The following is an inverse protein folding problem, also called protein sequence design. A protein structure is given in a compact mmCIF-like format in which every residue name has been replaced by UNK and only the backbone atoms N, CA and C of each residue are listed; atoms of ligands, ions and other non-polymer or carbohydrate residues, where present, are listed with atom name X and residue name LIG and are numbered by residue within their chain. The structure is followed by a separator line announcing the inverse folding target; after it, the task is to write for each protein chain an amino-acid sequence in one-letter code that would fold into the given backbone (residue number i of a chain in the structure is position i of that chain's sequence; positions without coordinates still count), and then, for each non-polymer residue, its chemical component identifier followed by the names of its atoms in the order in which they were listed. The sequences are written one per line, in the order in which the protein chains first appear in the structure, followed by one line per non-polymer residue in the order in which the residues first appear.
data_IF_852955442859
#
_entry.id   IF_852955442859
#
_cell.length_a   1.000
_cell.length_b   1.000
_cell.length_c   1.000
_cell.angle_alpha   90.00
_cell.angle_beta   90.00
_cell.angle_gamma   90.00
#
_symmetry.space_group_name_H-M   'P 1'
#
loop_
_entity.id
_entity.type
_entity.pdbx_description
1 polymer ?
#
# COMPACT_ATOMS: atom_id res chain seq x y z
N UNK A 1 2.38 27.96 -26.54
CA UNK A 1 3.03 27.80 -25.23
C UNK A 1 1.96 26.88 -24.28
N UNK A 2 1.72 25.91 -25.21
CA UNK A 2 0.74 24.74 -24.84
C UNK A 2 0.86 24.79 -23.21
N UNK A 3 -0.05 25.05 -22.30
CA UNK A 3 -0.20 25.01 -20.44
C UNK A 3 -0.49 23.28 -20.46
N UNK A 4 0.83 22.79 -20.39
CA UNK A 4 0.92 21.20 -20.12
C UNK A 4 -0.80 20.85 -19.11
N UNK A 5 -1.40 20.32 -19.29
CA UNK A 5 -2.09 20.30 -17.99
C UNK A 5 -1.90 19.16 -16.91
N UNK A 6 -2.50 19.03 -16.09
CA UNK A 6 -2.39 18.07 -14.49
C UNK A 6 -2.23 16.54 -15.45
N UNK A 7 -3.52 16.02 -16.31
CA UNK A 7 -3.52 15.25 -16.49
C UNK A 7 -2.59 14.70 -18.16
N UNK A 8 -1.67 15.66 -18.55
CA UNK A 8 -0.64 15.44 -19.68
C UNK A 8 0.33 14.92 -19.52
N UNK A 9 0.97 15.78 -17.91
CA UNK A 9 2.04 15.47 -17.39
C UNK A 9 1.83 14.22 -16.50
N UNK A 10 0.92 13.37 -15.72
CA UNK A 10 0.35 12.31 -15.61
C UNK A 10 0.91 11.29 -17.03
N UNK A 11 -0.06 11.92 -18.02
CA UNK A 11 0.11 10.59 -19.02
C UNK A 11 1.76 10.91 -19.44
N UNK A 12 2.06 11.59 -19.79
CA UNK A 12 3.66 11.53 -20.44
C UNK A 12 4.68 10.71 -18.76
N UNK A 13 4.33 10.87 -17.22
CA UNK A 13 5.35 10.20 -16.90
C UNK A 13 4.68 8.58 -16.72
N UNK A 14 3.48 8.43 -17.12
CA UNK A 14 2.97 6.93 -17.24
C UNK A 14 3.79 5.96 -18.56
N UNK A 15 3.73 7.11 -19.76
CA UNK A 15 4.00 6.50 -20.90
C UNK A 15 5.90 6.60 -20.79
N UNK A 16 6.50 7.21 -20.22
CA UNK A 16 8.24 7.02 -19.82
C UNK A 16 8.23 5.93 -18.92
N UNK A 17 7.70 5.67 -18.16
CA UNK A 17 8.12 4.53 -17.14
C UNK A 17 7.72 3.31 -18.46
N UNK A 18 6.26 3.11 -18.87
CA UNK A 18 6.18 2.04 -19.67
C UNK A 18 7.10 1.65 -20.44
N UNK A 19 7.92 2.43 -21.35
CA UNK A 19 8.26 2.93 -22.44
C UNK A 19 10.55 2.54 -21.58
N UNK A 20 10.40 2.87 -20.15
CA UNK A 20 11.68 2.56 -20.28
C UNK A 20 12.33 1.23 -19.96
N UNK A 21 13.78 1.11 -19.85
CA UNK A 21 14.28 -0.47 -19.98
C UNK A 21 13.75 -1.22 -18.84
N UNK A 22 13.25 -0.61 -17.41
CA UNK A 22 12.75 -1.95 -16.78
C UNK A 22 11.23 -2.33 -17.13
N UNK A 23 10.15 -1.15 -18.13
CA UNK A 23 9.15 -1.52 -18.40
C UNK A 23 9.64 -2.51 -19.49
N UNK A 24 10.48 -2.51 -20.60
CA UNK A 24 10.87 -3.92 -21.58
C UNK A 24 11.35 -4.58 -21.26
N UNK A 25 12.19 -5.11 -19.77
CA UNK A 25 12.51 -5.78 -19.11
C UNK A 25 11.62 -6.77 -18.19
N UNK A 26 10.71 -6.19 -17.70
CA UNK A 26 9.01 -6.83 -17.69
C UNK A 26 7.88 -7.31 -18.38
N UNK A 27 8.21 -6.89 -19.59
CA UNK A 27 7.63 -7.37 -20.53
C UNK A 27 8.14 -8.41 -21.57
N UNK A 28 9.70 -8.32 -21.78
CA UNK A 28 10.20 -9.18 -22.53
C UNK A 28 11.04 -10.62 -21.14
N UNK A 29 10.86 -10.68 -20.16
CA UNK A 29 11.70 -12.00 -19.39
C UNK A 29 10.37 -12.62 -18.80
N UNK A 30 10.33 -13.79 -19.25
CA UNK A 30 9.78 -15.33 -19.16
C UNK A 30 9.69 -14.67 -17.30
N UNK A 31 10.35 -14.66 -16.23
CA UNK A 31 10.72 -14.35 -15.14
C UNK A 31 10.45 -12.97 -14.51
N UNK A 32 10.52 -12.35 -14.78
CA UNK A 32 10.33 -10.80 -13.78
C UNK A 32 9.38 -10.45 -13.69
N UNK A 33 8.17 -10.16 -14.42
CA UNK A 33 6.57 -10.30 -14.23
C UNK A 33 5.92 -11.40 -13.75
N UNK A 34 6.11 -12.69 -13.31
CA UNK A 34 5.75 -13.68 -12.87
C UNK A 34 6.42 -13.49 -11.20
N UNK A 35 7.84 -12.72 -11.30
CA UNK A 35 8.44 -13.16 -9.51
C UNK A 35 7.61 -11.59 -8.75
N UNK A 36 7.62 -10.40 -10.10
CA UNK A 36 7.46 -9.64 -9.33
C UNK A 36 6.16 -9.63 -9.00
N UNK A 37 4.90 -10.31 -9.84
CA UNK A 37 3.54 -11.04 -8.98
C UNK A 37 3.10 -11.43 -7.77
N UNK A 38 4.19 -12.53 -7.76
CA UNK A 38 4.02 -13.15 -6.50
C UNK A 38 4.96 -12.34 -5.28
N UNK A 39 6.20 -11.80 -5.63
CA UNK A 39 6.32 -10.66 -4.22
C UNK A 39 5.66 -9.91 -4.15
N UNK A 40 4.59 -8.98 -4.84
CA UNK A 40 3.01 -8.01 -4.62
C UNK A 40 2.00 -8.61 -3.54
N UNK A 41 2.16 -9.81 -4.25
CA UNK A 41 0.94 -10.79 -3.07
C UNK A 41 1.76 -10.96 -1.79
N UNK A 42 3.24 -11.39 -1.79
CA UNK A 42 3.83 -11.55 -0.81
C UNK A 42 3.82 -10.53 0.15
N UNK A 43 3.92 -9.39 -0.49
CA UNK A 43 4.03 -7.92 0.48
C UNK A 43 2.73 -7.68 0.92
N UNK A 44 1.93 -7.84 0.40
CA UNK A 44 0.43 -7.59 0.21
C UNK A 44 0.17 -8.23 1.42
N UNK A 45 0.32 -9.26 1.56
CA UNK A 45 0.09 -10.84 2.82
C UNK A 45 0.83 -10.07 3.98
N UNK A 46 1.70 -9.46 4.22
CA UNK A 46 2.69 -9.17 5.07
C UNK A 46 2.54 -7.94 5.43
N UNK A 47 2.26 -7.05 4.76
CA UNK A 47 1.96 -5.76 5.05
C UNK A 47 0.69 -5.78 6.13
N UNK A 48 -0.63 -6.29 5.33
CA UNK A 48 -1.94 -6.25 5.48
C UNK A 48 -1.83 -7.41 6.68
N UNK A 49 -1.11 -8.23 7.12
CA UNK A 49 -1.57 -9.23 8.46
C UNK A 49 -0.62 -8.63 9.11
N UNK A 50 0.33 -7.46 9.18
CA UNK A 50 1.08 -6.92 10.33
C UNK A 50 -0.05 -5.68 10.59
N UNK A 51 -0.33 -5.01 9.83
CA UNK A 51 -1.45 -3.77 10.01
C UNK A 51 -2.59 -4.41 11.14
N UNK A 52 -3.19 -5.49 9.95
CA UNK A 52 -4.90 -6.23 10.66
C UNK A 52 -4.16 -6.81 12.20
N UNK A 53 -3.31 -7.59 12.09
CA UNK A 53 -2.90 -7.73 13.53
C UNK A 53 -2.93 -6.73 14.59
N UNK A 54 -2.21 -5.86 14.50
CA UNK A 54 -2.40 -4.16 15.06
C UNK A 54 -3.55 -3.72 15.38
N UNK A 55 -4.42 -3.20 14.43
CA UNK A 55 -5.51 -2.90 14.37
C UNK A 55 -6.46 -2.95 14.97
N UNK A 56 -6.45 -5.03 15.36
CA UNK A 56 -7.55 -5.68 15.99
C UNK A 56 -6.85 -5.70 17.19
N UNK A 57 -6.07 -5.60 17.88
CA UNK A 57 -5.82 -5.67 19.01
C UNK A 57 -5.85 -4.20 20.17
N UNK A 58 -5.78 -2.97 18.99
CA UNK A 58 -5.93 -2.09 19.08
C UNK A 58 -7.76 -2.17 19.06
N UNK A 59 -8.50 -2.33 18.38
CA UNK A 59 -10.14 -2.49 18.41
C UNK A 59 -10.68 -3.10 19.85
N UNK A 60 -10.24 -4.37 20.06
CA UNK A 60 -9.77 -5.04 21.33
C UNK A 60 -9.52 -4.54 22.91
N UNK A 61 -9.01 -3.35 22.44
CA UNK A 61 -8.40 -2.47 23.81
C UNK A 61 -7.01 -3.52 24.45
N UNK A 62 -6.19 -4.30 23.88
CA UNK A 62 -5.56 -5.44 24.40
C UNK A 62 -4.70 -4.26 25.48
N UNK A 63 -4.28 -4.86 26.20
CA UNK A 63 -3.03 -4.52 26.97
C UNK A 63 -1.80 -4.82 25.79
N UNK A 64 -0.78 -3.78 26.41
CA UNK A 64 0.67 -4.13 25.81
C UNK A 64 0.25 -4.50 23.91
N UNK A 65 -0.61 -3.33 24.10
CA UNK A 65 -0.17 -2.87 22.26
C UNK A 65 1.09 -2.07 21.48
N UNK A 66 1.49 -1.29 22.52
CA UNK A 66 3.44 -0.91 22.23
C UNK A 66 4.44 -2.00 22.28
N UNK A 67 4.14 -3.47 22.53
CA UNK A 67 5.08 -4.70 22.28
C UNK A 67 4.51 -5.19 20.97
N UNK A 68 3.43 -5.20 20.69
CA UNK A 68 2.77 -5.81 19.43
C UNK A 68 2.98 -4.96 18.45
N UNK A 69 2.71 -3.88 18.69
CA UNK A 69 3.34 -2.51 17.18
C UNK A 69 5.04 -2.69 17.15
N UNK A 70 6.08 -3.19 17.92
CA UNK A 70 7.42 -3.48 18.05
C UNK A 70 7.81 -4.79 17.03
N UNK A 71 6.54 -5.62 17.10
CA UNK A 71 7.00 -6.88 16.65
C UNK A 71 6.21 -6.63 15.14
N UNK A 72 5.21 -5.91 14.87
CA UNK A 72 4.82 -5.87 13.84
C UNK A 72 5.04 -4.96 12.48
N UNK A 73 5.67 -3.86 12.84
CA UNK A 73 5.94 -3.00 12.65
C UNK A 73 7.45 -3.03 11.32
N UNK A 74 8.64 -3.77 12.14
CA UNK A 74 9.33 -4.04 10.59
C UNK A 74 8.44 -4.97 9.62
N UNK A 75 7.81 -5.79 9.79
CA UNK A 75 7.13 -7.22 9.01
C UNK A 75 6.48 -6.04 8.03
N UNK A 76 5.42 -5.09 8.53
CA UNK A 76 4.51 -3.91 8.03
C UNK A 76 5.69 -3.42 7.01
N UNK A 77 6.57 -2.66 7.57
CA UNK A 77 7.19 -1.94 6.83
C UNK A 77 8.30 -2.64 5.46
N UNK A 78 8.66 -3.65 5.65
CA UNK A 78 9.29 -5.20 4.41
C UNK A 78 7.95 -5.05 3.65
N UNK A 79 7.00 -5.56 4.09
CA UNK A 79 5.53 -5.62 3.26
C UNK A 79 5.57 -4.87 2.22
N UNK A 80 5.49 -3.58 2.68
CA UNK A 80 5.34 -1.98 2.22
C UNK A 80 6.65 -1.65 1.35
N UNK A 81 7.63 -2.14 1.83
CA UNK A 81 8.87 -1.81 0.20
C UNK A 81 8.91 -3.20 -0.61
N UNK A 82 8.37 -4.55 -0.32
CA UNK A 82 7.62 -5.25 -0.78
C UNK A 82 6.78 -5.28 -2.36
N UNK A 83 5.90 -4.13 -1.57
CA UNK A 83 4.56 -3.72 -2.46
C UNK A 83 5.11 -2.36 -3.59
N UNK A 84 5.73 -1.94 -3.34
CA UNK A 84 6.36 -0.47 -3.93
C UNK A 84 6.95 -1.22 -5.30
N UNK A 85 7.99 -1.59 -4.35
CA UNK A 85 9.06 -2.14 -6.02
C UNK A 85 8.43 -3.58 -6.58
N UNK A 86 8.02 -4.32 -6.24
CA UNK A 86 6.78 -4.76 -7.26
C UNK A 86 6.36 -4.55 -7.78
N UNK A 87 4.98 -3.34 -7.19
CA UNK A 87 4.21 -2.70 -7.81
C UNK A 87 4.52 -1.90 -9.24
N UNK A 88 6.20 -1.35 -8.53
CA UNK A 88 6.74 -0.58 -10.04
C UNK A 88 6.99 -1.35 -11.25
N UNK A 89 7.41 -2.71 -11.08
CA UNK A 89 8.03 -3.18 -11.81
C UNK A 89 6.92 -3.92 -13.10
N UNK A 90 5.31 -4.10 -12.07
CA UNK A 90 4.43 -4.59 -12.46
C UNK A 90 3.41 -3.28 -13.50
N UNK A 91 3.24 -1.90 -12.79
CA UNK A 91 3.45 -0.96 -13.24
C UNK A 91 3.85 -0.58 -14.71
N UNK A 92 5.22 -0.46 -14.78
CA UNK A 92 6.07 -0.59 -16.01
C UNK A 92 5.63 -1.07 -17.11
N UNK A 93 5.31 -2.49 -16.90
CA UNK A 93 4.94 -3.55 -17.77
C UNK A 93 3.53 -2.92 -18.81
N UNK A 94 2.71 -2.37 -17.65
CA UNK A 94 1.43 -2.08 -18.64
C UNK A 94 0.95 -0.87 -17.81
N UNK A 95 1.45 0.36 -17.93
CA UNK A 95 1.09 1.49 -17.43
C UNK A 95 -0.12 2.18 -17.69
N UNK A 96 -0.45 2.31 -18.79
CA UNK A 96 -1.12 3.03 -19.66
C UNK A 96 -2.41 2.95 -19.26
N UNK A 97 -2.84 1.27 -19.38
CA UNK A 97 -4.12 0.95 -19.17
C UNK A 97 -4.70 0.59 -17.58
N UNK A 98 -3.47 0.27 -16.97
CA UNK A 98 -3.79 -0.07 -15.45
C UNK A 98 -3.87 1.49 -14.74
N UNK A 99 -3.49 2.64 -15.35
CA UNK A 99 -3.58 4.16 -14.81
C UNK A 99 -4.54 4.57 -15.02
N UNK A 100 -5.64 4.06 -16.11
CA UNK A 100 -6.91 4.52 -16.49
C UNK A 100 -7.94 3.84 -15.55
N UNK A 101 -7.87 2.30 -15.14
CA UNK A 101 -8.39 1.70 -14.52
C UNK A 101 -9.13 1.73 -13.51
N UNK A 102 -10.63 2.44 -12.95
CA UNK A 102 -10.79 2.92 -12.14
C UNK A 102 -10.80 2.15 -10.76
N UNK A 103 -10.41 0.78 -10.68
CA UNK A 103 -10.47 0.23 -9.72
C UNK A 103 -8.45 0.26 -9.15
N UNK A 104 -7.89 0.23 -9.94
CA UNK A 104 -6.48 0.72 -9.75
C UNK A 104 -6.42 2.43 -8.99
N UNK A 105 -7.47 3.38 -9.54
CA UNK A 105 -7.53 4.84 -9.25
C UNK A 105 -7.71 4.51 -7.70
N UNK A 106 -9.06 4.16 -7.35
CA UNK A 106 -9.63 3.73 -6.19
C UNK A 106 -8.42 3.10 -5.38
N UNK A 107 -8.01 1.85 -5.73
CA UNK A 107 -6.36 1.05 -4.74
C UNK A 107 -5.53 2.22 -4.75
N UNK A 108 -5.56 3.16 -5.14
CA UNK A 108 -4.05 4.19 -4.81
C UNK A 108 -4.52 4.85 -3.95
N UNK A 109 -6.12 5.76 -4.18
CA UNK A 109 -6.56 6.66 -2.85
C UNK A 109 -6.78 5.37 -2.03
N UNK A 110 -7.34 4.45 -1.75
CA UNK A 110 -7.71 3.96 -0.57
C UNK A 110 -5.58 3.39 0.34
N UNK A 111 -5.26 3.05 -0.94
CA UNK A 111 -3.24 3.30 -0.16
C UNK A 111 -3.02 4.76 0.91
N UNK A 112 -3.32 5.63 -0.17
CA UNK A 112 -2.77 6.88 0.12
C UNK A 112 -3.76 7.09 1.55
N UNK A 113 -4.80 6.72 1.63
CA UNK A 113 -5.96 6.88 3.19
C UNK A 113 -4.75 5.80 4.51
N UNK A 114 -4.92 4.75 3.65
CA UNK A 114 -3.75 4.34 4.98
C UNK A 114 -2.74 4.59 5.46
N UNK A 115 -1.71 4.83 4.57
CA UNK A 115 -0.70 5.51 4.71
C UNK A 115 -0.49 7.16 5.93
N UNK A 116 -1.64 7.96 5.31
CA UNK A 116 -1.95 8.87 6.23
C UNK A 116 -2.42 8.86 7.22
N UNK A 117 -3.58 7.59 7.38
CA UNK A 117 -3.67 7.65 8.80
C UNK A 117 -2.98 6.84 9.68
N UNK A 118 -1.47 6.35 9.23
CA UNK A 118 -0.67 5.48 10.42
C UNK A 118 0.53 6.17 10.50
N UNK A 119 0.82 7.62 9.97
CA UNK A 119 1.44 8.69 9.79
C UNK A 119 0.43 9.52 10.95
N UNK A 120 -0.93 9.91 10.52
CA UNK A 120 -1.02 10.57 12.11
C UNK A 120 -1.06 9.83 13.40
N UNK A 121 -1.47 8.55 13.28
CA UNK A 121 -2.02 7.58 13.93
C UNK A 121 -0.14 7.47 15.02
N UNK A 122 0.95 7.78 14.30
CA UNK A 122 2.14 7.18 15.03
C UNK A 122 2.59 8.79 15.57
N UNK A 123 1.99 9.72 14.98
CA UNK A 123 2.12 11.18 15.70
C UNK A 123 1.05 11.06 16.46
N UNK A 124 0.05 10.88 16.64
CA UNK A 124 -0.54 11.60 17.84
C UNK A 124 -0.46 10.47 18.92
N UNK A 125 -0.42 9.25 18.83
CA UNK A 125 0.07 8.22 19.88
C UNK A 125 1.40 7.33 19.99
N UNK A 126 2.38 7.77 18.82
CA UNK A 126 3.63 6.96 19.18
C UNK A 126 4.24 7.33 20.60
N UNK A 127 4.06 8.79 21.39
CA UNK A 127 4.65 8.32 22.92
C UNK A 127 3.55 7.70 23.48
N UNK A 128 2.45 7.01 23.49
CA UNK A 128 1.67 6.07 24.10
C UNK A 128 2.66 4.98 23.57
N UNK A 129 2.64 4.66 22.41
CA UNK A 129 2.75 3.14 22.49
C UNK A 129 4.36 2.57 22.82
N UNK A 130 5.37 3.77 22.97
CA UNK A 130 6.92 3.59 23.60
C UNK A 130 6.50 3.68 25.06
N UNK A 131 5.70 4.08 26.10
CA UNK A 131 5.45 3.90 27.33
C UNK A 131 4.36 2.90 27.72
N UNK A 132 4.03 2.12 26.32
CA UNK A 132 2.86 0.86 26.44
C UNK A 132 1.80 1.33 27.67
N UNK A 133 1.05 1.93 26.94
CA UNK A 133 0.31 2.97 27.96
C UNK A 133 -1.54 2.62 27.20
N UNK A 134 -2.29 3.05 28.02
CA UNK A 134 -3.54 2.97 27.06
C UNK A 134 -3.79 3.80 25.81
N UNK A 135 -4.34 3.51 24.61
CA UNK A 135 -4.38 4.72 23.52
C UNK A 135 -5.74 4.69 23.40
N UNK A 136 -6.38 5.87 24.45
CA UNK A 136 -7.83 6.36 24.52
C UNK A 136 -7.97 7.06 22.94
N UNK A 137 -9.45 6.76 22.29
CA UNK A 137 -9.49 7.18 21.10
C UNK A 137 -9.01 6.33 19.51
N UNK A 138 -7.92 5.72 19.74
CA UNK A 138 -7.14 5.21 18.80
C UNK A 138 -8.17 4.26 18.00
N UNK A 139 -9.18 3.99 18.60
CA UNK A 139 -10.19 2.58 18.00
C UNK A 139 -10.85 2.77 16.63
N UNK A 140 -11.03 4.38 16.39
CA UNK A 140 -11.24 5.27 15.15
C UNK A 140 -10.12 4.67 14.10
N UNK A 141 -9.05 5.10 14.38
CA UNK A 141 -8.21 4.97 13.47
C UNK A 141 -7.66 3.52 13.43
N UNK A 142 -7.73 2.73 13.84
CA UNK A 142 -7.72 0.80 14.04
C UNK A 142 -8.82 0.29 12.90
N UNK A 143 -10.22 0.78 13.11
CA UNK A 143 -10.96 0.76 12.55
C UNK A 143 -10.90 0.99 10.92
N UNK A 144 -11.01 2.72 10.74
CA UNK A 144 -10.08 2.94 9.87
C UNK A 144 -8.94 2.79 9.12
N UNK A 145 -7.89 2.19 9.03
CA UNK A 145 -7.08 1.66 8.92
C UNK A 145 -7.12 -0.01 8.78
N UNK A 146 -8.16 -0.33 9.00
CA UNK A 146 -8.48 -1.82 8.71
C UNK A 146 -9.18 -1.77 7.58
N UNK A 147 -10.26 -0.86 7.28
CA UNK A 147 -11.22 -0.67 6.59
C UNK A 147 -10.49 -0.16 5.21
N UNK A 148 -9.26 0.42 5.52
CA UNK A 148 -8.78 0.81 4.22
C UNK A 148 -7.77 0.00 3.96
N UNK A 149 -6.93 -1.06 4.12
CA UNK A 149 -6.46 -1.92 3.94
C UNK A 149 -6.96 -2.95 3.41
N UNK A 150 -8.22 -3.58 3.92
CA UNK A 150 -9.06 -4.28 3.04
C UNK A 150 -9.57 -4.07 2.13
N UNK A 151 -10.18 -2.70 1.55
CA UNK A 151 -10.38 -2.14 0.41
C UNK A 151 -9.16 -2.06 -0.29
N UNK A 152 -8.29 -1.90 -0.35
CA UNK A 152 -6.63 -2.11 -1.09
C UNK A 152 -6.79 -3.28 -1.71
N UNK A 153 -6.94 -4.19 -0.45
CA UNK A 153 -6.60 -5.82 -1.40
C UNK A 153 -7.96 -6.24 -2.34
N UNK A 154 -9.15 -5.49 -2.13
CA UNK A 154 -10.59 -6.38 -3.10
C UNK A 154 -9.88 -4.89 -4.69
N UNK A 155 -9.82 -4.00 -3.97
CA UNK A 155 -9.62 -3.48 -5.30
C UNK A 155 -8.28 -3.82 -6.27
N UNK A 156 -7.11 -4.05 -5.40
CA UNK A 156 -5.85 -4.68 -6.08
C UNK A 156 -6.75 -6.07 -6.86
N UNK A 157 -7.58 -6.84 -6.33
CA UNK A 157 -8.19 -7.88 -7.34
C UNK A 157 -8.87 -7.86 -8.23
N UNK A 158 -10.04 -6.48 -8.49
CA UNK A 158 -11.00 -6.26 -9.52
C UNK A 158 -10.10 -5.51 -10.28
N UNK A 159 -8.74 -4.86 -10.54
CA UNK A 159 -8.25 -4.47 -11.62
C UNK A 159 -7.88 -5.42 -12.76
N UNK A 160 -8.11 -6.76 -12.13
CA UNK A 160 -7.71 -7.84 -13.08
C UNK A 160 -9.39 -8.18 -14.04
N UNK A 161 -10.32 -7.41 -13.22
CA UNK A 161 -11.51 -7.74 -14.23
C UNK A 161 -12.40 -6.68 -14.68
N UNK A 162 -11.84 -5.07 -14.64
CA UNK A 162 -12.19 -4.30 -14.92
C UNK A 162 -11.48 -3.41 -15.95
#
# INVERSE_FOLDING_TARGET
MAQGTIADIITAAFTALEQSSLGGAARGSAWLYPLANVSHVLGAALLVGAVATFDIQVLRRAKNVGIIARAVTPVAAFGLALQVASGTVLLAADAMPVVVNPAFQFKMAMFALGLINVAVFRWRFGGGLRADIPLEGATWFAALSLASWLLVLLAGRFIAYL
#
